data_IF_161858853756
#
_entry.id   IF_161858853756
#
_cell.length_a   1.000
_cell.length_b   1.000
_cell.length_c   1.000
_cell.angle_alpha   90.00
_cell.angle_beta   90.00
_cell.angle_gamma   90.00
#
_symmetry.space_group_name_H-M   'P 1'
#
loop_
_entity.id
_entity.type
_entity.pdbx_description
1 polymer ?
#
# COMPACT_ATOMS: atom_id res chain seq x y z
N UNK A 1 -7.58 6.07 8.75
CA UNK A 1 -6.90 7.39 8.18
C UNK A 1 -7.38 7.70 7.12
N UNK A 2 -7.09 8.96 6.37
CA UNK A 2 -7.66 8.86 5.34
C UNK A 2 -7.05 8.83 4.23
N UNK A 3 -7.30 9.52 2.90
CA UNK A 3 -7.10 8.81 1.60
C UNK A 3 -5.59 9.93 1.37
N UNK A 4 -5.26 11.53 1.41
CA UNK A 4 -4.17 11.85 1.81
C UNK A 4 -2.75 10.97 2.29
N UNK A 5 -3.37 10.68 4.06
CA UNK A 5 -2.94 9.99 5.00
C UNK A 5 -1.87 8.20 4.42
N UNK A 6 -3.17 7.78 3.43
CA UNK A 6 -2.88 6.60 3.18
C UNK A 6 -1.82 6.85 1.80
N UNK A 7 -2.01 7.36 1.00
CA UNK A 7 -0.98 7.89 -0.88
C UNK A 7 0.65 8.11 0.43
N UNK A 8 0.30 9.06 1.10
CA UNK A 8 1.51 9.42 2.11
C UNK A 8 2.54 8.09 3.12
N UNK A 9 1.59 7.30 3.88
CA UNK A 9 2.01 6.21 4.12
C UNK A 9 2.74 5.04 3.10
N UNK A 10 2.63 4.68 1.70
CA UNK A 10 2.57 4.42 0.95
C UNK A 10 4.49 5.00 0.60
N UNK A 11 4.24 6.32 -0.12
CA UNK A 11 5.30 6.88 -0.49
C UNK A 11 6.08 6.54 0.96
N UNK A 12 6.18 6.69 1.57
CA UNK A 12 7.00 7.00 3.10
C UNK A 12 7.58 5.36 3.24
N UNK A 13 7.08 4.49 2.89
CA UNK A 13 6.91 2.78 3.31
C UNK A 13 7.75 2.50 1.91
N UNK A 14 7.70 3.19 0.56
CA UNK A 14 8.54 2.77 -0.42
C UNK A 14 10.16 3.55 -0.56
N UNK A 15 10.11 4.46 0.54
CA UNK A 15 11.26 5.37 -0.13
C UNK A 15 12.24 4.73 1.32
N UNK A 16 11.51 4.07 2.08
CA UNK A 16 12.18 3.59 3.77
C UNK A 16 13.33 2.15 3.04
N UNK A 17 12.05 1.35 2.28
CA UNK A 17 12.04 0.57 1.44
C UNK A 17 13.64 0.16 0.27
N UNK A 18 13.38 1.17 -0.60
CA UNK A 18 14.65 1.48 -1.46
C UNK A 18 15.78 1.63 -0.57
N UNK A 19 15.83 2.45 0.68
CA UNK A 19 17.12 2.73 0.76
C UNK A 19 17.86 1.43 2.17
N UNK A 20 16.86 1.02 2.28
CA UNK A 20 17.11 -0.83 2.68
C UNK A 20 17.27 -1.76 1.15
N UNK A 21 17.59 -1.21 0.16
CA UNK A 21 18.03 -2.21 -1.05
C UNK A 21 16.93 -2.73 -1.75
N UNK A 22 15.59 -2.57 -1.11
CA UNK A 22 14.27 -3.28 -1.88
C UNK A 22 13.72 -2.50 -2.86
N UNK A 23 14.45 -2.51 -4.32
CA UNK A 23 14.16 -2.08 -5.08
C UNK A 23 12.92 -2.18 -5.84
N UNK A 24 12.35 -3.08 -5.58
CA UNK A 24 10.93 -4.10 -6.01
C UNK A 24 9.38 -3.40 -6.03
N UNK A 25 8.55 -4.30 -6.77
CA UNK A 25 7.24 -3.65 -6.67
C UNK A 25 6.80 -4.32 -5.28
N UNK A 26 5.95 -3.07 -4.85
CA UNK A 26 5.45 -3.57 -3.30
C UNK A 26 3.69 -4.00 -3.30
N UNK A 27 3.26 -4.52 -2.89
CA UNK A 27 2.05 -5.39 -2.17
C UNK A 27 1.43 -4.78 -1.71
N UNK A 28 0.20 -4.06 -1.63
CA UNK A 28 -0.45 -3.43 -0.71
C UNK A 28 -1.83 -4.32 0.03
N UNK A 29 -1.70 -4.84 1.14
CA UNK A 29 -2.23 -6.15 1.81
C UNK A 29 -3.63 -5.56 2.37
N UNK A 30 -4.49 -6.83 3.01
CA UNK A 30 -5.25 -6.42 4.39
C UNK A 30 -6.40 -5.76 3.48
N UNK A 31 -7.58 -4.47 4.74
CA UNK A 31 -8.25 -3.77 4.57
C UNK A 31 -7.83 -2.79 3.61
N UNK A 32 -6.75 -2.11 3.37
CA UNK A 32 -6.44 -0.86 2.53
C UNK A 32 -6.43 -1.55 0.69
N UNK A 33 -6.28 -2.68 0.24
CA UNK A 33 -6.51 -3.71 -1.04
C UNK A 33 -7.28 -3.66 -1.29
N UNK A 34 -8.48 -3.95 -0.48
CA UNK A 34 -9.76 -4.31 -0.31
C UNK A 34 -11.00 -2.40 -1.09
N UNK A 35 -10.25 -1.75 0.16
CA UNK A 35 -10.91 -0.18 -0.32
C UNK A 35 -10.81 0.39 -1.33
N UNK A 36 -9.27 0.17 -1.70
CA UNK A 36 -8.96 0.63 -2.67
C UNK A 36 -9.27 0.32 -4.84
N UNK A 37 -9.99 -1.08 -4.27
CA UNK A 37 -10.99 -1.79 -5.22
C UNK A 37 -12.18 -1.10 -5.23
N UNK A 38 -12.69 -0.62 -4.21
CA UNK A 38 -14.27 0.02 -4.18
C UNK A 38 -14.36 1.70 -4.78
N UNK A 39 -14.99 1.78 -5.73
CA UNK A 39 -15.54 3.35 -5.65
C UNK A 39 -15.83 4.19 -4.80
N UNK A 40 -14.96 5.35 -4.79
CA UNK A 40 -15.22 6.29 -3.52
C UNK A 40 -16.67 6.55 -3.57
N UNK A 41 -17.59 5.90 -4.49
CA UNK A 41 -18.98 6.28 -4.73
C UNK A 41 -19.58 5.38 -3.97
N UNK A 42 -19.76 4.23 -3.93
CA UNK A 42 -20.25 2.85 -3.28
C UNK A 42 -19.73 2.57 -1.96
N UNK A 43 -18.80 2.94 -1.12
CA UNK A 43 -18.91 2.44 0.47
C UNK A 43 -19.21 3.84 0.75
N UNK A 44 -19.90 3.49 2.01
CA UNK A 44 -19.87 4.87 3.26
C UNK A 44 -18.91 5.06 3.81
N UNK A 45 -18.21 6.46 3.69
CA UNK A 45 -16.94 7.12 3.77
C UNK A 45 -16.69 6.96 5.21
N UNK A 46 -17.58 6.33 6.17
CA UNK A 46 -16.56 5.90 6.98
C UNK A 46 -16.48 4.39 7.38
N UNK A 47 -16.36 3.58 6.33
CA UNK A 47 -15.98 2.60 6.32
C UNK A 47 -14.74 2.84 5.16
N UNK A 48 -14.50 3.69 4.67
CA UNK A 48 -13.36 4.32 3.75
C UNK A 48 -12.16 4.23 4.63
N UNK A 49 -12.38 3.95 6.18
CA UNK A 49 -11.60 4.21 7.00
C UNK A 49 -10.72 3.25 7.24
N UNK A 50 -9.11 2.79 7.36
CA UNK A 50 -8.63 2.13 8.02
C UNK A 50 -7.36 2.39 8.90
N UNK A 51 -6.87 1.19 10.00
CA UNK A 51 -5.98 2.11 10.68
C UNK A 51 -4.55 1.95 10.58
N UNK A 52 -4.37 0.83 9.82
CA UNK A 52 -2.95 0.34 9.25
C UNK A 52 -2.69 0.16 7.68
N UNK A 53 -1.54 0.16 7.64
CA UNK A 53 -1.17 -0.44 6.11
C UNK A 53 -0.33 -1.79 5.77
N UNK A 54 -1.19 -2.75 5.37
CA UNK A 54 -0.51 -3.80 5.21
C UNK A 54 0.97 -3.74 4.15
N UNK A 55 1.86 -3.76 3.91
CA UNK A 55 3.18 -3.70 3.03
C UNK A 55 4.16 -4.77 2.75
N UNK A 56 3.75 -5.41 1.58
CA UNK A 56 4.60 -6.49 1.15
C UNK A 56 5.86 -6.04 0.57
N UNK A 57 6.80 -5.88 0.63
CA UNK A 57 7.89 -6.18 -0.27
C UNK A 57 8.19 -7.12 -1.14
N UNK A 58 7.99 -6.92 -2.30
CA UNK A 58 8.78 -7.96 -3.37
C UNK A 58 10.00 -8.21 -3.55
N UNK A 59 10.52 -9.35 -3.43
CA UNK A 59 12.13 -9.17 -3.28
C UNK A 59 12.25 -8.71 -4.96
N UNK A 60 13.16 -8.37 -5.54
CA UNK A 60 13.48 -8.17 -6.56
C UNK A 60 14.28 -9.64 -7.31
N UNK A 61 13.88 -10.41 -7.51
CA UNK A 61 14.42 -11.40 -7.17
C UNK A 61 15.60 -11.97 -8.64
N UNK A 62 16.54 -12.11 -8.41
CA UNK A 62 17.77 -12.12 -9.24
C UNK A 62 17.72 -12.71 -10.33
N UNK A 63 16.83 -13.81 -10.50
CA UNK A 63 16.76 -14.61 -11.54
C UNK A 63 14.74 -14.93 -12.11
N UNK A 64 14.33 -13.91 -12.89
CA UNK A 64 13.01 -14.48 -13.50
C UNK A 64 13.84 -14.55 -15.08
N UNK A 65 14.33 -16.01 -15.36
CA UNK A 65 14.69 -16.33 -16.35
C UNK A 65 13.58 -17.44 -16.59
#
# INVERSE_FOLDING_TARGET
MNLEQFHHSIRAAREVLRSEGASGAIVIMGSQSILASYSATILDPSLMMSAEVDIMPVAADRAEV
#
